data_IF_920075301909
#
_entry.id   IF_920075301909
#
_cell.length_a   1.000
_cell.length_b   1.000
_cell.length_c   1.000
_cell.angle_alpha   90.00
_cell.angle_beta   90.00
_cell.angle_gamma   90.00
#
_symmetry.space_group_name_H-M   'P 1'
#
loop_
_entity.id
_entity.type
_entity.pdbx_description
1 polymer ?
#
# COMPACT_ATOMS: atom_id res chain seq x y z
N UNK A 1 -8.38 -2.70 32.80
CA UNK A 1 -8.37 -2.79 31.27
C UNK A 1 -8.82 -0.99 30.97
N UNK A 2 -7.42 -0.34 30.89
CA UNK A 2 -7.77 0.89 30.16
C UNK A 2 -7.87 0.79 29.35
N UNK A 3 -8.70 1.53 28.61
CA UNK A 3 -9.51 2.04 27.37
C UNK A 3 -7.59 2.63 26.62
N UNK A 4 -7.06 2.31 26.46
CA UNK A 4 -6.26 3.37 25.57
C UNK A 4 -6.83 3.31 23.66
N UNK A 5 -8.01 4.96 24.32
CA UNK A 5 -8.67 4.80 23.03
C UNK A 5 -7.60 6.96 23.44
N UNK A 6 -6.97 7.02 23.17
CA UNK A 6 -5.68 7.98 22.41
C UNK A 6 -6.75 8.77 21.41
N UNK A 7 -7.75 9.19 21.80
CA UNK A 7 -7.74 9.98 20.71
C UNK A 7 -6.55 10.86 19.72
N UNK A 8 -5.79 10.17 18.39
CA UNK A 8 -4.54 10.84 17.88
C UNK A 8 -5.63 11.59 16.84
N UNK A 9 -6.02 12.79 17.31
CA UNK A 9 -6.66 13.58 16.15
C UNK A 9 -5.62 12.85 14.48
N UNK A 10 -6.78 12.53 14.08
CA UNK A 10 -6.06 11.67 12.31
C UNK A 10 -5.67 12.81 11.39
N UNK A 11 -4.60 13.19 12.34
CA UNK A 11 -3.75 14.56 11.05
C UNK A 11 -2.80 14.04 11.44
N UNK A 12 -2.24 12.93 11.04
CA UNK A 12 -1.46 12.35 11.15
C UNK A 12 -0.42 12.41 9.66
N UNK A 13 0.54 13.70 10.13
CA UNK A 13 1.77 14.36 8.81
C UNK A 13 0.95 13.66 7.33
N UNK A 14 -0.27 14.30 7.07
CA UNK A 14 -0.40 14.75 5.76
C UNK A 14 0.95 14.81 4.72
N UNK A 15 0.94 14.17 3.84
CA UNK A 15 2.10 14.74 2.94
C UNK A 15 1.93 16.05 1.95
N UNK A 16 3.05 16.84 1.94
CA UNK A 16 3.42 18.09 1.27
C UNK A 16 3.01 17.29 -0.75
N UNK A 17 2.90 18.30 -1.13
CA UNK A 17 2.55 18.02 -2.28
C UNK A 17 4.24 17.45 -3.23
N UNK A 18 5.07 18.24 -2.05
CA UNK A 18 6.57 17.70 -2.90
C UNK A 18 6.99 15.93 -2.14
N UNK A 19 6.62 15.56 -0.79
CA UNK A 19 6.53 14.06 -0.48
C UNK A 19 6.02 13.70 -1.08
N UNK A 20 4.53 13.93 -1.61
CA UNK A 20 3.75 12.80 -2.31
C UNK A 20 4.44 12.53 -3.91
N UNK A 21 4.57 13.81 -4.56
CA UNK A 21 5.57 13.57 -5.94
C UNK A 21 6.55 12.55 -5.27
N UNK A 22 7.13 12.36 -4.71
CA UNK A 22 8.14 11.82 -4.23
C UNK A 22 8.23 9.72 -4.44
N UNK A 23 7.07 10.23 -3.98
CA UNK A 23 5.91 8.57 -3.87
C UNK A 23 6.30 7.87 -4.99
N UNK A 24 6.61 8.41 -6.50
CA UNK A 24 6.68 8.14 -7.37
C UNK A 24 7.88 7.26 -7.95
N UNK A 25 9.09 7.15 -6.79
CA UNK A 25 9.96 7.06 -6.83
C UNK A 25 10.01 5.41 -6.31
N UNK A 26 9.20 5.05 -5.56
CA UNK A 26 8.78 3.91 -4.96
C UNK A 26 8.56 3.00 -5.91
N UNK A 27 9.23 1.76 -5.68
CA UNK A 27 9.82 0.24 -6.62
C UNK A 27 8.29 0.26 -7.32
N UNK A 28 7.64 -0.66 -7.97
CA UNK A 28 7.13 -1.02 -8.67
C UNK A 28 6.43 -2.70 -7.50
N UNK A 29 5.06 -2.68 -7.44
CA UNK A 29 4.48 -3.77 -6.58
C UNK A 29 5.53 -5.33 -6.86
N UNK A 30 5.74 -5.42 -7.96
CA UNK A 30 6.32 -6.89 -8.27
C UNK A 30 7.67 -6.78 -7.90
N UNK A 31 8.11 -5.33 -7.22
CA UNK A 31 9.71 -5.39 -6.75
C UNK A 31 9.59 -5.98 -5.23
N UNK A 32 8.64 -5.14 -4.73
CA UNK A 32 8.35 -5.19 -3.51
C UNK A 32 7.81 -7.02 -2.63
N UNK A 33 7.07 -7.66 -4.08
CA UNK A 33 6.63 -8.77 -3.62
C UNK A 33 8.21 -9.73 -3.51
N UNK A 34 9.00 -9.69 -4.35
CA UNK A 34 10.25 -10.56 -4.46
C UNK A 34 11.14 -10.37 -3.08
N UNK A 35 11.08 -9.63 -2.14
CA UNK A 35 10.84 -9.42 -1.25
C UNK A 35 10.64 -10.17 -0.05
N UNK A 36 9.52 -10.54 -0.73
CA UNK A 36 8.40 -11.59 0.63
C UNK A 36 9.01 -12.93 0.47
N UNK A 37 9.91 -13.24 1.46
CA UNK A 37 10.49 -14.91 1.16
C UNK A 37 9.15 -15.83 1.23
N UNK A 38 8.42 -15.76 2.21
CA UNK A 38 7.19 -16.64 2.13
C UNK A 38 6.51 -16.89 1.33
N UNK A 39 6.41 -17.55 0.55
CA UNK A 39 5.61 -17.93 -0.55
C UNK A 39 4.33 -17.72 -0.15
N UNK A 40 3.59 -18.41 0.88
CA UNK A 40 2.20 -18.19 1.33
C UNK A 40 1.69 -16.68 1.15
N UNK A 41 2.67 -16.15 1.97
CA UNK A 41 2.59 -14.23 2.35
C UNK A 41 2.33 -14.02 1.48
N UNK A 42 3.51 -14.35 -0.32
CA UNK A 42 3.51 -13.48 -1.36
C UNK A 42 2.20 -13.58 -2.44
N UNK A 43 1.69 -14.91 -1.83
CA UNK A 43 0.63 -15.26 -2.67
C UNK A 43 -1.00 -14.80 -2.19
N UNK A 44 -1.17 -14.10 -0.99
CA UNK A 44 -1.94 -13.27 -0.26
C UNK A 44 -2.17 -12.46 -1.07
N UNK A 45 -0.91 -11.84 -0.64
CA UNK A 45 -1.09 -10.29 -0.81
C UNK A 45 -1.30 -9.80 -2.60
N UNK A 46 -0.65 -10.68 -3.45
CA UNK A 46 -0.67 -10.46 -4.84
C UNK A 46 -2.42 -11.01 -5.33
N UNK A 47 -3.30 -11.97 -4.15
CA UNK A 47 -4.54 -12.24 -4.61
C UNK A 47 -5.27 -10.39 -3.99
N UNK A 48 -5.09 -9.94 -2.98
CA UNK A 48 -5.49 -8.77 -2.11
C UNK A 48 -5.34 -8.13 -3.27
N UNK A 49 -4.22 -7.32 -4.27
CA UNK A 49 -3.87 -6.62 -4.66
C UNK A 49 -4.63 -7.00 -6.11
N UNK A 50 -4.28 -7.63 -6.47
CA UNK A 50 -5.57 -8.48 -7.83
C UNK A 50 -7.01 -7.12 -7.84
N UNK A 51 -7.70 -8.52 -6.33
CA UNK A 51 -8.94 -7.99 -5.76
C UNK A 51 -8.85 -6.35 -6.10
N UNK A 52 -8.09 -5.38 -5.18
CA UNK A 52 -8.17 -3.99 -5.20
C UNK A 52 -8.12 -3.17 -6.76
N UNK A 53 -7.44 -4.04 -7.27
CA UNK A 53 -7.06 -2.98 -8.58
C UNK A 53 -8.21 -3.39 -9.77
N UNK A 54 -9.34 -4.76 -9.27
CA UNK A 54 -10.45 -5.37 -9.73
C UNK A 54 -11.44 -4.01 -9.11
N UNK A 55 -11.76 -3.98 -7.76
CA UNK A 55 -12.58 -3.20 -7.04
C UNK A 55 -12.07 -1.66 -8.01
N UNK A 56 -11.23 -0.97 -8.25
CA UNK A 56 -10.87 0.69 -8.30
C UNK A 56 -10.64 0.45 -9.68
N UNK A 57 -11.27 -0.45 -10.60
CA UNK A 57 -11.00 -0.64 -11.90
C UNK A 57 -9.80 -0.31 -12.91
N UNK A 58 -8.51 -0.80 -12.39
CA UNK A 58 -7.63 -0.89 -12.66
C UNK A 58 -7.56 -2.22 -13.06
N UNK A 59 -6.42 -2.24 -14.27
CA UNK A 59 -5.91 -3.37 -14.55
C UNK A 59 -4.82 -4.15 -14.48
N UNK A 60 -4.20 -3.39 -13.83
CA UNK A 60 -3.09 -3.93 -12.89
C UNK A 60 -2.46 -2.84 -11.87
N UNK A 61 -1.83 -3.27 -10.65
CA UNK A 61 -1.14 -2.45 -9.60
C UNK A 61 0.40 -1.76 -10.63
N UNK A 62 0.68 -1.55 -11.74
CA UNK A 62 1.47 -0.82 -12.79
C UNK A 62 0.48 0.51 -12.73
N UNK A 63 -0.36 0.83 -12.80
CA UNK A 63 -1.36 1.88 -13.03
C UNK A 63 -1.55 2.90 -11.84
N UNK A 64 -0.98 2.70 -11.02
CA UNK A 64 -0.85 3.40 -9.38
C UNK A 64 0.35 4.35 -9.99
N UNK A 65 0.63 4.89 -10.91
CA UNK A 65 2.00 6.16 -11.30
C UNK A 65 1.02 6.94 -11.86
#
# INVERSE_FOLDING_TARGET
MQELTKNHTNDQRRLTAVEFQTLAKVPAAVEWFANLDNPRTRRAYQNDLEDFCSFIGLASADEFR
#
